data_IF_588495613156
#
_entry.id   IF_588495613156
#
_cell.length_a   1.000
_cell.length_b   1.000
_cell.length_c   1.000
_cell.angle_alpha   90.00
_cell.angle_beta   90.00
_cell.angle_gamma   90.00
#
_symmetry.space_group_name_H-M   'P 1'
#
loop_
_entity.id
_entity.type
_entity.pdbx_description
1 polymer ?
#
# COMPACT_ATOMS: atom_id res chain seq x y z
N UNK A 1 -7.56 -18.92 6.36
CA UNK A 1 -9.13 -18.56 6.33
C UNK A 1 -9.70 -19.41 5.09
N UNK A 2 -10.32 -20.42 5.47
CA UNK A 2 -11.22 -21.14 5.07
C UNK A 2 -12.39 -20.53 3.98
N UNK A 3 -12.13 -19.33 4.32
CA UNK A 3 -13.96 -18.11 3.45
C UNK A 3 -13.06 -17.22 2.90
N UNK A 4 -11.71 -17.23 2.30
CA UNK A 4 -11.04 -16.26 1.60
C UNK A 4 -10.66 -16.71 -0.21
N UNK A 5 -11.43 -15.95 -0.80
CA UNK A 5 -11.47 -16.66 -2.48
C UNK A 5 -10.75 -15.41 -2.79
N UNK A 6 -9.92 -15.56 -4.22
CA UNK A 6 -9.20 -14.74 -5.14
C UNK A 6 -8.87 -15.39 -5.81
N UNK A 7 -8.18 -14.48 -6.66
CA UNK A 7 -7.24 -14.71 -8.12
C UNK A 7 -7.05 -13.33 -8.77
N UNK A 8 -6.60 -13.53 -9.97
CA UNK A 8 -5.84 -12.12 -10.50
C UNK A 8 -6.73 -12.60 -12.07
N UNK A 9 -6.50 -10.94 -12.94
CA UNK A 9 -6.79 -10.41 -14.12
C UNK A 9 -5.41 -10.90 -14.97
N UNK A 10 -5.69 -12.77 -14.93
CA UNK A 10 -4.66 -13.09 -16.00
C UNK A 10 -3.25 -12.79 -15.57
N UNK A 11 -2.60 -12.26 -14.39
CA UNK A 11 -1.76 -12.16 -13.64
C UNK A 11 -1.17 -13.35 -12.27
N UNK A 12 -1.88 -14.37 -12.61
CA UNK A 12 -1.40 -14.83 -10.95
C UNK A 12 0.07 -15.00 -10.81
N UNK A 13 0.46 -15.66 -11.95
CA UNK A 13 2.27 -15.98 -11.50
C UNK A 13 2.86 -14.78 -11.34
N UNK A 14 2.39 -13.81 -11.68
CA UNK A 14 3.40 -12.70 -11.44
C UNK A 14 3.10 -11.94 -10.10
N UNK A 15 1.94 -11.74 -9.85
CA UNK A 15 0.91 -11.48 -8.50
C UNK A 15 1.31 -12.18 -7.30
N UNK A 16 1.89 -13.60 -7.40
CA UNK A 16 1.62 -14.52 -6.32
C UNK A 16 0.24 -14.82 -5.80
N UNK A 17 -0.89 -14.39 -6.73
CA UNK A 17 -2.03 -14.38 -5.61
C UNK A 17 -2.49 -16.17 -5.83
N UNK A 18 -2.32 -16.74 -6.15
CA UNK A 18 -2.37 -18.42 -6.45
C UNK A 18 -2.49 -18.92 -5.00
N UNK A 19 -3.55 -19.32 -4.21
CA UNK A 19 -3.55 -20.30 -2.81
C UNK A 19 -3.00 -21.65 -3.25
N UNK A 20 -1.94 -21.98 -3.21
CA UNK A 20 -1.09 -23.35 -3.76
C UNK A 20 -1.90 -24.11 -3.28
N UNK A 21 -2.00 -24.39 -2.33
CA UNK A 21 -3.12 -25.64 -1.92
C UNK A 21 -4.63 -25.87 -2.12
N UNK A 22 -4.95 -25.19 -2.74
CA UNK A 22 -6.38 -24.66 -3.27
C UNK A 22 -6.85 -25.29 -4.56
N UNK A 23 -7.67 -25.88 -4.71
CA UNK A 23 -8.30 -26.04 -6.21
C UNK A 23 -9.19 -24.86 -6.69
N UNK A 24 -8.95 -24.71 -8.31
CA UNK A 24 -9.53 -23.78 -9.24
C UNK A 24 -11.11 -24.00 -9.17
N UNK A 25 -11.60 -22.60 -8.96
CA UNK A 25 -13.25 -22.65 -8.94
C UNK A 25 -13.88 -23.19 -10.47
N UNK A 26 -14.31 -23.71 -10.43
CA UNK A 26 -14.67 -24.63 -12.11
C UNK A 26 -16.03 -24.33 -11.87
N UNK A 27 -16.42 -24.90 -13.09
CA UNK A 27 -17.91 -25.71 -13.41
C UNK A 27 -18.73 -26.86 -13.06
N UNK A 28 -17.05 -27.10 -12.83
CA UNK A 28 -17.32 -28.94 -12.14
C UNK A 28 -16.80 -29.11 -11.07
N UNK A 29 -16.23 -28.25 -10.08
CA UNK A 29 -15.60 -28.00 -8.99
C UNK A 29 -15.79 -26.42 -8.03
N UNK A 30 -17.03 -26.45 -7.72
CA UNK A 30 -17.50 -25.32 -6.60
C UNK A 30 -16.55 -24.91 -5.53
N UNK A 31 -16.02 -26.04 -5.22
CA UNK A 31 -15.37 -26.18 -3.65
C UNK A 31 -14.03 -25.27 -3.83
N UNK A 32 -13.42 -25.47 -4.75
CA UNK A 32 -11.95 -24.38 -5.54
C UNK A 32 -12.19 -23.01 -4.79
N UNK A 33 -11.35 -22.21 -4.64
CA UNK A 33 -10.83 -20.85 -4.47
C UNK A 33 -9.98 -19.93 -4.82
N UNK A 34 -9.32 -20.81 -5.63
CA UNK A 34 -8.99 -19.91 -7.03
C UNK A 34 -9.78 -19.25 -8.10
N UNK A 35 -9.58 -18.23 -8.38
CA UNK A 35 -10.70 -17.85 -9.35
C UNK A 35 -9.58 -16.61 -10.69
N UNK A 36 -10.14 -17.12 -11.93
CA UNK A 36 -9.32 -17.22 -12.85
C UNK A 36 -10.33 -15.91 -13.25
N UNK A 37 -10.03 -14.63 -13.13
CA UNK A 37 -11.03 -13.74 -13.81
C UNK A 37 -10.50 -13.18 -15.12
N UNK A 38 -9.57 -13.60 -15.65
CA UNK A 38 -8.48 -12.99 -17.18
C UNK A 38 -8.55 -11.95 -17.03
N UNK A 39 -8.08 -11.29 -18.33
CA UNK A 39 -7.67 -10.15 -18.73
C UNK A 39 -9.20 -9.29 -18.66
N UNK A 40 -9.71 -8.81 -17.44
CA UNK A 40 -10.87 -7.93 -17.18
C UNK A 40 -10.59 -7.58 -15.60
N UNK A 41 -10.51 -6.04 -15.65
CA UNK A 41 -9.90 -5.73 -14.39
C UNK A 41 -11.03 -4.99 -14.16
N UNK A 42 -12.10 -4.46 -14.52
CA UNK A 42 -13.04 -4.16 -14.14
C UNK A 42 -14.13 -5.09 -13.53
N UNK A 43 -14.74 -5.83 -14.63
CA UNK A 43 -14.77 -6.74 -14.49
C UNK A 43 -14.93 -7.78 -12.73
N UNK A 44 -13.02 -8.40 -12.72
CA UNK A 44 -12.70 -8.66 -11.34
C UNK A 44 -13.38 -7.80 -10.29
N UNK A 45 -13.31 -6.41 -10.58
CA UNK A 45 -13.28 -5.63 -9.38
C UNK A 45 -15.12 -5.89 -8.78
N UNK A 46 -15.77 -5.69 -10.18
CA UNK A 46 -17.13 -5.69 -9.59
C UNK A 46 -17.62 -7.18 -9.42
N UNK A 47 -17.57 -7.94 -9.94
CA UNK A 47 -17.14 -9.61 -9.39
C UNK A 47 -16.79 -9.43 -7.93
N UNK A 48 -15.85 -9.12 -7.44
CA UNK A 48 -15.50 -9.18 -5.76
C UNK A 48 -16.50 -8.16 -5.20
N UNK A 49 -17.17 -7.42 -5.81
CA UNK A 49 -18.15 -6.59 -5.22
C UNK A 49 -19.44 -7.37 -4.97
N UNK A 50 -19.83 -7.86 -5.98
CA UNK A 50 -21.17 -8.92 -5.75
C UNK A 50 -21.05 -9.92 -4.81
N UNK A 51 -19.78 -10.27 -4.53
CA UNK A 51 -19.31 -11.22 -3.67
C UNK A 51 -19.38 -11.05 -2.34
N UNK A 52 -18.81 -9.64 -1.94
CA UNK A 52 -18.91 -8.91 -0.44
C UNK A 52 -20.02 -8.66 -0.03
N UNK A 53 -21.14 -7.92 -1.34
CA UNK A 53 -22.56 -7.73 -1.05
C UNK A 53 -23.26 -9.14 -0.48
N UNK A 54 -22.97 -10.48 -1.56
CA UNK A 54 -23.56 -11.42 -1.10
C UNK A 54 -23.57 -11.76 0.30
N UNK A 55 -22.19 -11.56 0.75
CA UNK A 55 -21.58 -12.35 2.33
C UNK A 55 -20.96 -13.71 2.18
N UNK A 56 -20.91 -13.94 3.57
CA UNK A 56 -20.48 -15.20 3.61
C UNK A 56 -19.06 -15.90 3.45
N UNK A 57 -18.46 -14.85 2.72
CA UNK A 57 -16.96 -15.17 2.29
C UNK A 57 -15.74 -13.80 2.41
N UNK A 58 -14.72 -13.96 1.91
CA UNK A 58 -14.04 -13.12 2.00
C UNK A 58 -13.17 -13.08 0.39
N UNK A 59 -12.73 -11.86 -0.62
CA UNK A 59 -12.57 -11.91 -1.67
C UNK A 59 -11.61 -10.63 -1.80
N UNK A 60 -10.78 -11.69 -2.94
CA UNK A 60 -9.07 -10.81 -3.01
C UNK A 60 -9.15 -10.92 -4.50
N UNK A 61 -8.43 -9.87 -5.26
CA UNK A 61 -8.19 -9.68 -6.56
C UNK A 61 -6.80 -8.73 -6.71
N UNK A 62 -6.56 -9.71 -7.79
CA UNK A 62 -4.69 -9.15 -8.40
C UNK A 62 -4.34 -8.67 -9.55
N UNK A 63 -3.60 -7.66 -9.58
CA UNK A 63 -3.39 -7.11 -10.80
C UNK A 63 -1.96 -6.72 -10.97
N UNK A 64 -1.51 -5.71 -11.86
CA UNK A 64 -0.41 -5.38 -11.82
C UNK A 64 -0.77 -3.14 -11.20
N UNK A 65 -0.08 -2.58 -10.29
CA UNK A 65 -0.40 -1.83 -10.10
C UNK A 65 -0.97 -0.56 -10.74
N UNK A 66 -0.46 -0.58 -12.15
CA UNK A 66 -0.96 0.50 -13.20
C UNK A 66 -2.35 0.04 -14.12
N UNK A 67 -2.39 -1.01 -13.90
CA UNK A 67 -3.93 -1.46 -14.15
C UNK A 67 -5.07 -1.21 -13.42
N UNK A 68 -5.11 -0.90 -11.98
CA UNK A 68 -5.70 -0.31 -11.42
C UNK A 68 -6.64 0.66 -11.87
N UNK A 69 -5.67 1.86 -12.93
CA UNK A 69 -6.47 2.65 -13.49
C UNK A 69 -8.32 1.98 -14.36
N UNK A 70 -8.21 1.24 -14.81
CA UNK A 70 -9.31 -0.08 -15.13
C UNK A 70 -10.44 -0.75 -14.57
N UNK A 71 -9.95 -0.33 -12.99
CA UNK A 71 -10.67 -0.81 -11.82
C UNK A 71 -11.18 0.24 -11.15
N UNK A 72 -11.02 1.61 -11.07
CA UNK A 72 -11.41 2.64 -10.22
C UNK A 72 -12.84 2.60 -10.41
N UNK A 73 -13.66 2.64 -11.29
CA UNK A 73 -15.34 2.63 -10.92
C UNK A 73 -15.88 1.60 -10.31
N UNK A 74 -14.89 0.75 -10.18
CA UNK A 74 -15.73 -0.60 -9.57
C UNK A 74 -14.78 -0.78 -7.65
N UNK A 75 -13.90 0.52 -8.09
CA UNK A 75 -12.94 -0.02 -6.75
C UNK A 75 -13.99 1.31 -6.09
N UNK A 76 -14.36 2.50 -6.40
CA UNK A 76 -14.93 3.49 -6.07
C UNK A 76 -16.41 3.22 -5.55
N UNK A 77 -17.24 1.98 -6.09
CA UNK A 77 -18.04 1.70 -5.89
C UNK A 77 -17.67 1.19 -4.60
N UNK A 78 -16.75 0.20 -4.28
CA UNK A 78 -16.52 -0.69 -3.39
C UNK A 78 -16.47 -0.13 -1.65
N UNK A 79 -16.07 1.23 -2.30
CA UNK A 79 -15.52 2.19 -1.11
C UNK A 79 -16.65 3.11 -0.41
N UNK A 80 -17.74 3.14 -1.94
CA UNK A 80 -18.89 3.92 -1.58
C UNK A 80 -19.92 2.68 -0.81
N UNK A 81 -19.99 1.81 -1.22
CA UNK A 81 -20.54 0.77 -0.05
C UNK A 81 -20.03 -0.09 0.94
N UNK A 82 -19.11 0.51 1.28
CA UNK A 82 -18.46 -0.21 2.74
C UNK A 82 -18.11 -1.44 2.64
N UNK A 83 -17.83 -2.00 1.47
CA UNK A 83 -17.23 -3.52 1.26
C UNK A 83 -16.08 -3.54 1.43
N UNK A 84 -15.82 -4.87 2.11
CA UNK A 84 -14.56 -5.35 2.83
C UNK A 84 -13.88 -6.43 1.95
N UNK A 85 -13.40 -5.85 0.58
CA UNK A 85 -12.89 -6.36 -0.69
C UNK A 85 -11.61 -6.04 -0.55
N UNK A 86 -10.47 -7.16 -0.89
CA UNK A 86 -8.89 -6.49 -0.47
C UNK A 86 -8.06 -6.72 -2.29
N UNK A 87 -7.98 -5.85 -2.79
CA UNK A 87 -6.93 -5.16 -3.55
C UNK A 87 -5.20 -5.74 -3.62
N UNK A 88 -5.27 -6.58 -4.18
CA UNK A 88 -3.12 -7.09 -4.07
C UNK A 88 -2.93 -6.53 -5.27
N UNK A 89 -2.15 -5.20 -5.62
CA UNK A 89 -1.80 -4.61 -6.62
C UNK A 89 -0.29 -4.30 -6.10
N UNK A 90 0.16 -5.31 -7.11
CA UNK A 90 2.00 -5.65 -7.48
C UNK A 90 2.37 -4.63 -8.33
N UNK A 91 4.00 -5.07 -8.69
CA UNK A 91 4.91 -3.70 -9.85
C UNK A 91 4.14 -2.35 -9.08
N UNK A 92 4.71 -1.66 -8.03
CA UNK A 92 4.20 -1.00 -7.34
C UNK A 92 4.69 0.68 -7.83
N UNK A 93 6.19 0.28 -8.72
CA UNK A 93 6.49 1.61 -9.24
C UNK A 93 7.57 1.82 -10.32
N UNK A 94 8.39 2.29 -10.70
CA UNK A 94 9.42 2.44 -11.65
C UNK A 94 10.41 1.11 -11.57
N UNK A 95 10.85 0.84 -10.72
CA UNK A 95 11.16 -0.29 -10.31
C UNK A 95 10.75 -1.91 -11.23
N UNK A 96 9.36 -1.68 -11.64
CA UNK A 96 9.41 -2.72 -12.56
C UNK A 96 10.20 -2.83 -13.69
N UNK A 97 10.80 -1.99 -14.02
CA UNK A 97 12.00 -2.05 -15.23
C UNK A 97 11.85 -2.35 -16.82
N UNK A 98 11.99 -3.58 -17.20
CA UNK A 98 12.40 -3.66 -18.28
C UNK A 98 10.60 -4.19 -19.02
N UNK A 99 9.66 -4.18 -18.06
CA UNK A 99 8.36 -4.09 -19.09
C UNK A 99 8.23 -2.64 -19.76
N UNK A 100 8.91 -1.18 -18.99
CA UNK A 100 9.19 0.00 -19.26
C UNK A 100 7.68 0.58 -19.39
N UNK A 101 7.60 1.71 -19.87
CA UNK A 101 6.66 2.97 -18.68
C UNK A 101 5.37 2.74 -19.23
N UNK A 102 4.70 1.82 -20.27
CA UNK A 102 3.14 1.06 -20.15
C UNK A 102 2.67 -0.02 -18.77
N UNK A 103 3.65 0.17 -18.19
CA UNK A 103 3.58 -0.52 -17.04
C UNK A 103 4.05 -0.75 -15.31
N UNK A 104 4.79 0.60 -15.63
CA UNK A 104 5.27 1.41 -14.13
C UNK A 104 4.36 2.92 -13.57
N UNK A 105 3.86 2.24 -12.79
CA UNK A 105 3.08 3.54 -11.74
C UNK A 105 3.89 4.68 -11.79
N UNK A 106 3.12 5.84 -11.75
CA UNK A 106 4.21 6.86 -11.03
C UNK A 106 2.71 8.03 -10.44
N UNK A 107 1.26 8.34 -11.29
CA UNK A 107 0.76 8.91 -10.76
C UNK A 107 -0.16 7.87 -10.10
N UNK A 108 -0.73 6.63 -9.81
CA UNK A 108 -1.28 5.83 -9.42
C UNK A 108 -1.66 5.88 -8.26
N UNK A 109 -0.63 6.21 -7.52
CA UNK A 109 -0.60 5.75 -5.67
C UNK A 109 -1.00 7.01 -5.31
N UNK A 110 -1.56 8.34 -5.89
CA UNK A 110 -2.41 9.50 -5.83
C UNK A 110 -3.39 9.34 -6.55
N UNK A 111 -4.05 8.83 -7.27
CA UNK A 111 -5.21 8.71 -7.41
C UNK A 111 -6.03 7.83 -6.80
N UNK A 112 -5.58 6.59 -6.11
CA UNK A 112 -6.08 5.55 -5.35
C UNK A 112 -6.14 6.18 -4.05
N UNK A 113 -5.27 7.14 -3.24
CA UNK A 113 -5.66 7.74 -2.09
C UNK A 113 -6.61 8.67 -2.25
N UNK A 114 -6.32 9.94 -3.33
CA UNK A 114 -8.13 10.66 -2.95
C UNK A 114 -9.36 9.98 -3.33
N UNK A 115 -9.30 8.21 -3.21
CA UNK A 115 -10.68 7.58 -2.96
C UNK A 115 -11.38 7.61 -1.70
N UNK A 116 -12.10 8.22 -1.19
CA UNK A 116 -12.51 8.31 0.57
C UNK A 116 -13.03 7.01 1.02
N UNK A 117 -12.68 6.44 1.79
CA UNK A 117 -12.70 5.44 2.30
C UNK A 117 -12.59 3.76 1.95
N UNK A 118 -11.56 4.01 0.86
CA UNK A 118 -10.13 2.78 0.80
C UNK A 118 -9.05 3.13 1.63
N UNK A 119 -8.77 2.00 2.21
CA UNK A 119 -7.65 1.83 3.01
C UNK A 119 -6.80 1.76 2.05
N UNK A 120 -5.47 2.56 1.65
CA UNK A 120 -3.81 2.29 0.51
C UNK A 120 -2.79 2.35 1.29
N UNK A 121 -2.50 0.73 1.44
CA UNK A 121 -1.12 0.46 1.90
C UNK A 121 -0.09 0.09 1.45
N UNK A 122 0.48 0.68 1.37
CA UNK A 122 2.10 0.29 0.59
C UNK A 122 2.91 -0.15 1.19
N UNK A 123 3.29 -1.59 1.88
CA UNK A 123 3.97 -1.45 2.94
C UNK A 123 6.03 -1.87 2.47
N UNK A 124 6.91 -1.52 3.28
CA UNK A 124 7.70 -1.16 3.39
C UNK A 124 9.03 -2.68 3.49
N UNK A 125 8.37 -3.70 4.07
CA UNK A 125 8.67 -4.42 4.03
C UNK A 125 7.72 -6.14 4.16
N UNK A 126 8.25 -7.61 4.65
CA UNK A 126 7.24 -8.61 4.97
C UNK A 126 6.95 -8.22 6.41
N UNK A 127 7.18 -7.82 7.41
CA UNK A 127 6.43 -7.70 8.34
C UNK A 127 5.56 -7.20 8.15
N UNK A 128 5.85 -5.72 7.68
CA UNK A 128 4.29 -4.73 7.16
C UNK A 128 3.33 -5.00 6.17
N UNK A 129 4.17 -6.44 5.45
CA UNK A 129 3.07 -7.23 4.57
C UNK A 129 2.01 -7.88 5.44
N UNK A 130 2.87 -8.47 6.34
CA UNK A 130 1.89 -9.38 7.58
C UNK A 130 0.65 -8.81 8.52
N UNK A 131 1.28 -7.26 8.59
CA UNK A 131 0.39 -6.49 9.44
C UNK A 131 -1.13 -5.87 8.62
N UNK A 132 -0.43 -5.54 7.29
CA UNK A 132 -1.13 -4.98 6.39
C UNK A 132 -2.56 -5.80 5.58
N UNK A 133 -1.76 -7.11 5.33
CA UNK A 133 -2.93 -8.47 5.16
C UNK A 133 -4.01 -8.99 6.50
N UNK A 134 -3.33 -8.62 7.85
CA UNK A 134 -4.02 -8.67 9.25
C UNK A 134 -5.09 -7.91 9.11
N UNK A 135 -4.64 -6.29 8.78
CA UNK A 135 -5.77 -5.59 8.54
C UNK A 135 -6.84 -5.63 7.49
N UNK A 136 -6.44 -5.76 6.34
CA UNK A 136 -7.23 -6.54 5.02
C UNK A 136 -8.37 -7.60 5.69
N UNK A 137 -8.03 -8.69 6.03
CA UNK A 137 -8.61 -9.69 6.78
C UNK A 137 -9.66 -9.81 7.33
N UNK A 138 -9.32 -8.76 8.61
CA UNK A 138 -9.80 -7.90 9.81
C UNK A 138 -11.19 -6.92 9.34
N UNK A 139 -11.01 -6.36 8.27
CA UNK A 139 -12.06 -5.21 7.64
C UNK A 139 -13.08 -5.78 7.60
N UNK A 140 -14.18 -4.80 8.30
CA UNK A 140 -15.68 -5.64 8.12
C UNK A 140 -16.31 -4.13 6.91
N UNK A 141 -15.79 -3.12 7.05
CA UNK A 141 -16.58 -2.03 6.29
C UNK A 141 -15.91 -0.94 5.32
N UNK A 142 -14.48 -1.58 5.40
CA UNK A 142 -13.98 -0.60 3.99
C UNK A 142 -12.74 -1.56 3.26
N UNK A 143 -12.76 -1.66 1.79
CA UNK A 143 -11.81 -1.76 1.18
C UNK A 143 -10.70 -1.79 1.22
N UNK A 144 -9.92 -2.81 0.85
CA UNK A 144 -8.18 -2.43 1.50
C UNK A 144 -7.63 -2.32 -0.15
N UNK A 145 -6.86 -1.51 -0.51
CA UNK A 145 -5.72 -1.77 -1.65
C UNK A 145 -4.28 -2.07 -0.80
N UNK A 146 -3.42 -3.30 -1.38
CA UNK A 146 -2.18 -3.29 -0.64
C UNK A 146 -1.43 -3.21 -2.30
N UNK A 147 -0.59 -2.77 -1.75
CA UNK A 147 0.42 -2.01 -2.77
C UNK A 147 1.99 -2.27 -2.72
N UNK A 148 1.95 -3.50 -3.74
CA UNK A 148 3.08 -4.02 -3.30
C UNK A 148 4.46 -4.12 -4.18
N UNK A 149 5.69 -4.49 -3.77
CA UNK A 149 6.90 -4.07 -5.16
C UNK A 149 6.89 -5.67 -6.20
N UNK A 150 7.55 -5.51 -7.14
CA UNK A 150 8.00 -6.23 -8.09
C UNK A 150 9.50 -6.86 -7.26
N UNK A 151 10.25 -6.45 -6.79
CA UNK A 151 11.84 -6.40 -6.57
C UNK A 151 11.90 -6.92 -4.91
N UNK A 152 12.40 -7.76 -4.81
CA UNK A 152 12.77 -8.11 -3.22
C UNK A 152 13.57 -7.00 -2.53
N UNK A 153 12.40 -7.09 -1.44
CA UNK A 153 12.96 -5.95 -0.17
C UNK A 153 13.38 -6.52 0.94
N UNK A 154 14.62 -5.84 1.76
CA UNK A 154 15.14 -6.14 2.89
C UNK A 154 14.11 -6.25 3.94
N UNK A 155 14.41 -7.26 4.65
CA UNK A 155 13.67 -7.24 6.06
C UNK A 155 14.00 -6.52 6.79
N UNK A 156 13.22 -5.13 7.65
CA UNK A 156 13.97 -4.48 8.64
C UNK A 156 13.77 -4.82 10.35
N UNK A 157 14.97 -5.17 10.82
CA UNK A 157 14.93 -5.48 12.39
C UNK A 157 13.49 -5.09 12.79
N UNK A 158 13.43 -3.80 13.25
CA UNK A 158 12.77 -3.14 13.77
C UNK A 158 10.91 -3.34 13.46
N UNK A 159 11.08 -3.86 11.73
CA UNK A 159 9.48 -3.84 11.77
C UNK A 159 8.59 -4.99 12.64
N UNK A 160 9.91 -6.09 12.77
CA UNK A 160 9.08 -7.10 13.51
C UNK A 160 8.13 -6.60 14.98
N UNK A 161 8.74 -5.61 15.49
CA UNK A 161 7.74 -5.63 16.45
C UNK A 161 6.89 -3.94 16.66
N UNK A 162 7.48 -3.41 15.15
CA UNK A 162 6.52 -2.13 15.16
C UNK A 162 5.41 -2.21 14.02
N UNK A 163 5.82 -2.60 13.36
CA UNK A 163 4.41 -3.01 12.15
C UNK A 163 3.55 -3.14 12.16
N UNK A 164 3.01 -4.28 13.50
CA UNK A 164 1.97 -4.68 13.51
C UNK A 164 0.69 -3.46 14.06
N UNK A 165 1.76 -2.95 15.50
CA UNK A 165 0.48 -1.41 15.75
C UNK A 165 1.07 -0.28 14.88
N UNK A 166 1.60 0.08 14.69
CA UNK A 166 2.25 1.13 13.50
C UNK A 166 1.33 1.29 12.32
N UNK A 167 1.26 0.32 11.55
CA UNK A 167 0.50 -0.20 10.11
C UNK A 167 -1.15 0.15 10.58
N UNK A 168 -1.21 -0.45 11.98
CA UNK A 168 -2.67 0.04 12.17
C UNK A 168 -2.98 1.51 12.68
N UNK A 169 -1.99 2.10 12.77
CA UNK A 169 -2.28 3.92 13.08
C UNK A 169 -1.64 4.88 11.84
N UNK A 170 -1.17 4.22 10.19
CA UNK A 170 -0.75 4.37 9.30
C UNK A 170 0.49 5.18 9.43
N UNK A 171 1.34 5.34 10.37
CA UNK A 171 2.56 5.87 9.99
C UNK A 171 2.66 5.42 11.43
N UNK A 172 4.19 5.71 11.69
CA UNK A 172 4.81 4.64 13.13
C UNK A 172 6.35 5.67 12.95
N UNK A 173 7.43 5.68 13.77
CA UNK A 173 8.38 6.16 14.14
C UNK A 173 9.12 4.80 13.84
N UNK A 174 10.19 4.56 12.95
CA UNK A 174 10.54 3.28 12.55
C UNK A 174 12.02 3.73 13.29
N UNK A 175 12.73 4.91 13.35
CA UNK A 175 14.18 5.22 13.35
C UNK A 175 14.21 6.24 14.26
N UNK A 176 14.21 6.63 15.70
CA UNK A 176 13.67 7.08 16.55
C UNK A 176 15.35 8.28 16.41
N UNK A 177 15.25 9.26 16.61
CA UNK A 177 16.32 10.20 16.56
C UNK A 177 17.22 10.29 18.04
N UNK A 178 18.54 10.31 18.27
CA UNK A 178 19.16 10.28 19.82
C UNK A 178 19.44 12.19 19.95
N UNK A 179 19.16 12.15 20.84
CA UNK A 179 19.39 13.33 21.37
C UNK A 179 18.23 14.78 20.78
N UNK A 180 18.22 15.60 20.23
CA UNK A 180 17.48 16.91 20.08
C UNK A 180 16.72 16.40 18.01
N UNK A 181 15.69 16.25 18.32
CA UNK A 181 14.98 16.03 16.58
C UNK A 181 15.34 17.35 15.70
N UNK A 182 15.79 17.42 15.04
CA UNK A 182 16.38 18.28 14.12
C UNK A 182 16.12 18.03 12.34
N UNK A 183 15.57 17.12 12.43
CA UNK A 183 14.71 16.73 11.13
C UNK A 183 13.93 15.40 10.85
N UNK A 184 13.21 15.12 10.19
CA UNK A 184 12.11 13.78 10.04
C UNK A 184 11.99 13.61 8.44
N UNK A 185 12.79 12.25 8.25
CA UNK A 185 12.13 11.75 6.46
C UNK A 185 11.31 10.85 7.01
N UNK A 186 10.14 11.07 5.97
CA UNK A 186 9.46 10.34 6.00
C UNK A 186 9.10 9.17 4.19
N UNK A 187 8.99 8.28 4.34
CA UNK A 187 8.82 7.29 3.49
C UNK A 187 7.79 6.28 3.59
N UNK A 188 7.81 5.52 2.14
CA UNK A 188 6.93 4.29 2.43
C UNK A 188 7.18 3.33 0.88
N UNK A 189 6.68 2.18 1.34
CA UNK A 189 7.18 0.86 0.49
C UNK A 189 8.66 1.00 0.44
N UNK A 190 9.23 0.55 -0.82
CA UNK A 190 10.70 0.28 -1.19
C UNK A 190 11.42 1.32 -0.19
N UNK A 191 11.28 2.24 -0.20
CA UNK A 191 11.71 3.72 0.07
C UNK A 191 12.19 3.52 1.66
N UNK A 192 11.44 2.92 2.17
CA UNK A 192 11.44 2.90 3.76
C UNK A 192 13.08 2.50 3.89
N UNK A 193 14.00 1.72 3.49
CA UNK A 193 14.94 1.01 3.85
C UNK A 193 16.00 2.23 2.75
N UNK A 194 15.61 3.11 2.07
CA UNK A 194 16.62 3.97 1.78
C UNK A 194 16.63 5.37 2.74
N UNK A 195 15.47 5.85 3.58
CA UNK A 195 15.04 6.44 4.36
C UNK A 195 16.43 6.41 5.34
N UNK A 196 16.38 4.79 6.03
CA UNK A 196 17.36 4.17 6.92
C UNK A 196 18.64 4.37 6.20
N UNK A 197 19.22 4.06 5.37
CA UNK A 197 20.33 4.39 4.93
C UNK A 197 20.76 6.08 4.63
N UNK A 198 19.67 6.92 4.48
CA UNK A 198 20.02 8.58 4.33
C UNK A 198 20.29 8.73 5.88
N UNK A 199 19.66 8.00 6.60
CA UNK A 199 20.02 8.62 7.96
C UNK A 199 20.91 8.49 8.39
N UNK A 200 21.69 7.18 8.06
CA UNK A 200 23.59 7.33 8.51
C UNK A 200 24.16 8.20 7.90
N UNK A 201 24.19 8.80 6.99
CA UNK A 201 24.67 10.28 6.61
C UNK A 201 24.49 11.09 7.26
N UNK A 202 23.23 11.33 7.61
CA UNK A 202 22.23 12.47 7.83
C UNK A 202 22.50 12.95 9.31
N UNK A 203 22.66 12.17 10.21
CA UNK A 203 23.29 11.77 11.74
C UNK A 203 22.32 11.78 12.39
N UNK A 204 22.66 11.37 13.50
CA UNK A 204 21.50 11.26 14.56
C UNK A 204 20.16 11.96 15.17
N UNK A 205 20.27 13.11 14.90
CA UNK A 205 19.23 13.75 14.96
C UNK A 205 18.14 13.74 14.46
N UNK A 206 18.25 12.68 13.38
CA UNK A 206 17.36 12.53 12.35
C UNK A 206 16.19 11.27 12.99
N UNK A 207 14.77 11.85 12.55
CA UNK A 207 13.72 10.72 12.73
C UNK A 207 13.54 9.92 11.50
N UNK A 208 13.19 8.61 10.94
CA UNK A 208 12.71 8.01 10.09
C UNK A 208 11.42 7.62 10.03
N UNK A 209 9.95 7.99 9.88
CA UNK A 209 8.94 7.61 10.11
C UNK A 209 8.45 6.65 8.63
N UNK A 210 8.07 5.51 8.99
CA UNK A 210 7.59 5.00 7.52
C UNK A 210 6.23 4.82 8.00
N UNK A 211 5.46 5.63 6.87
CA UNK A 211 4.14 6.06 6.52
C UNK A 211 3.51 5.00 5.56
N UNK A 212 3.04 3.58 5.63
CA UNK A 212 2.57 2.63 5.19
C UNK A 212 1.22 3.39 4.29
N UNK A 213 0.13 4.32 5.13
CA UNK A 213 -0.74 4.31 5.16
C UNK A 213 -1.09 5.86 5.42
N UNK A 214 -1.12 6.58 4.62
CA UNK A 214 -1.80 8.25 4.79
C UNK A 214 -2.89 8.47 5.39
N UNK A 215 -4.34 7.42 4.67
CA UNK A 215 -5.14 7.71 5.04
C UNK A 215 -5.55 7.26 6.32
N UNK A 216 -5.22 6.19 6.70
CA UNK A 216 -4.99 5.71 8.17
C UNK A 216 -4.45 6.49 9.41
N UNK A 217 -3.72 7.33 9.02
CA UNK A 217 -2.37 8.09 9.64
C UNK A 217 -3.23 9.43 9.97
N UNK A 218 -4.40 9.94 8.96
CA UNK A 218 -5.00 11.39 8.62
C UNK A 218 -6.05 11.23 9.63
N UNK A 219 -6.65 9.70 10.23
CA UNK A 219 -7.76 9.31 10.79
C UNK A 219 -7.61 9.57 12.60
N UNK A 220 -6.25 9.15 12.61
CA UNK A 220 -5.40 9.46 14.09
C UNK A 220 -5.50 10.49 14.88
N UNK A 221 -6.04 10.60 15.68
CA UNK A 221 -6.08 11.58 17.02
C UNK A 221 -4.57 12.81 16.89
N UNK A 222 -4.93 14.00 17.01
CA UNK A 222 -4.22 15.19 17.07
C UNK A 222 -2.68 14.69 17.73
N UNK A 223 -3.14 14.28 18.91
CA UNK A 223 -1.92 13.69 20.22
C UNK A 223 -0.81 13.14 19.17
N UNK A 224 -1.24 11.68 18.36
CA UNK A 224 -1.06 10.74 18.07
C UNK A 224 0.48 11.29 16.54
N UNK A 225 -0.28 12.30 15.70
CA UNK A 225 0.02 12.62 14.82
C UNK A 225 1.12 13.98 15.21
N UNK A 226 0.78 14.74 16.17
CA UNK A 226 1.56 15.59 16.56
C UNK A 226 3.35 14.49 17.47
N UNK A 227 3.03 13.44 17.82
CA UNK A 227 4.45 12.52 18.70
C UNK A 227 5.01 12.34 17.31
N UNK A 228 4.46 11.87 16.23
CA UNK A 228 4.71 11.25 15.16
C UNK A 228 5.57 12.22 14.13
N UNK A 229 4.86 13.74 14.10
CA UNK A 229 5.17 14.60 13.08
C UNK A 229 5.10 15.89 13.70
N UNK A 230 5.79 16.19 14.99
CA UNK A 230 5.51 17.72 15.89
C UNK A 230 5.83 18.28 15.05
N UNK A 231 5.11 19.70 15.13
CA UNK A 231 4.86 20.84 14.07
C UNK A 231 6.04 21.67 14.40
N UNK A 232 6.62 21.42 15.41
CA UNK A 232 8.14 22.30 15.37
C UNK A 232 9.51 21.68 15.12
N UNK A 233 9.06 20.56 14.37
CA UNK A 233 10.25 20.18 13.32
C UNK A 233 9.21 20.38 11.75
N UNK A 234 10.41 21.55 11.32
CA UNK A 234 9.71 22.04 9.52
C UNK A 234 10.88 21.80 8.69
N UNK A 235 11.88 20.99 9.08
CA UNK A 235 12.79 20.04 8.06
C UNK A 235 12.00 18.75 8.31
N UNK A 236 11.34 18.35 7.01
CA UNK A 236 10.92 17.61 6.57
C UNK A 236 10.93 16.88 5.13
N UNK A 237 11.50 16.01 5.46
CA UNK A 237 11.83 15.26 3.20
C UNK A 237 10.87 14.09 3.59
N UNK A 238 9.98 14.21 2.21
CA UNK A 238 9.08 12.90 1.86
C UNK A 238 9.97 12.07 0.87
N UNK A 239 10.03 10.77 1.02
CA UNK A 239 10.78 10.12 -0.37
C UNK A 239 9.48 9.08 -0.79
N UNK A 240 9.20 8.94 -1.94
CA UNK A 240 8.38 7.48 -2.35
C UNK A 240 8.54 7.74 -4.11
N UNK A 241 8.82 6.51 -4.63
CA UNK A 241 8.44 6.27 -6.07
C UNK A 241 7.25 6.36 -6.38
N UNK A 242 6.77 7.68 -6.90
CA UNK A 242 5.54 8.20 -6.96
C UNK A 242 5.62 9.64 -7.03
N UNK A 243 4.33 10.61 -7.60
CA UNK A 243 4.39 11.78 -7.99
C UNK A 243 3.98 12.28 -6.55
N UNK A 244 5.04 13.22 -6.28
CA UNK A 244 4.55 14.31 -5.31
C UNK A 244 3.29 14.63 -4.54
N UNK A 245 2.49 14.52 -5.50
CA UNK A 245 0.71 14.59 -5.08
C UNK A 245 0.60 14.28 -3.82
N UNK A 246 0.25 14.95 -2.78
CA UNK A 246 -0.36 14.37 -1.12
C UNK A 246 0.46 14.86 -0.16
N UNK A 247 1.78 14.74 -0.71
CA UNK A 247 3.03 15.00 0.04
C UNK A 247 2.87 16.48 1.11
N UNK A 248 2.59 17.52 0.56
CA UNK A 248 2.79 18.44 0.87
C UNK A 248 1.90 19.07 1.94
N UNK A 249 1.00 18.50 2.81
CA UNK A 249 0.23 18.23 4.07
C UNK A 249 1.20 17.70 5.11
N UNK A 250 2.13 16.58 4.91
CA UNK A 250 3.01 16.30 5.50
C UNK A 250 4.18 17.01 5.86
N UNK A 251 5.05 17.11 4.59
CA UNK A 251 6.08 18.11 4.51
C UNK A 251 6.16 19.62 5.17
N UNK A 252 5.30 20.15 4.77
CA UNK A 252 4.47 21.57 4.93
C UNK A 252 5.64 22.43 3.88
N UNK A 253 5.34 23.90 3.88
CA UNK A 253 6.23 24.87 3.48
C UNK A 253 7.63 24.50 3.04
N UNK A 254 8.32 24.07 4.14
CA UNK A 254 9.83 24.29 4.54
C UNK A 254 10.19 23.04 3.75
N UNK A 255 9.47 22.02 3.79
CA UNK A 255 9.84 21.09 3.42
C UNK A 255 9.80 20.27 2.18
N UNK A 256 10.49 19.27 1.82
CA UNK A 256 11.27 18.95 0.17
C UNK A 256 10.85 17.33 0.43
N UNK A 257 10.41 17.00 -1.35
CA UNK A 257 9.94 15.92 -1.45
C UNK A 257 11.23 14.85 -2.27
N UNK A 258 11.62 13.67 -2.72
CA UNK A 258 12.53 13.41 -3.87
C UNK A 258 10.85 12.12 -4.09
N UNK A 259 10.84 12.19 -5.22
CA UNK A 259 10.00 11.83 -5.78
C UNK A 259 9.87 11.61 -7.47
N UNK A 260 9.18 10.64 -8.18
CA UNK A 260 9.05 10.78 -9.23
C UNK A 260 8.53 11.54 -10.10
N UNK A 261 9.25 12.47 -10.98
CA UNK A 261 8.35 13.82 -11.75
C UNK A 261 7.39 12.93 -12.88
N UNK A 262 8.00 12.19 -13.84
CA UNK A 262 7.23 11.63 -14.63
C UNK A 262 8.24 10.38 -15.20
N UNK A 263 7.80 9.92 -15.93
CA UNK A 263 8.55 8.65 -17.20
C UNK A 263 9.65 9.51 -17.84
N UNK A 264 9.47 10.76 -18.41
CA UNK A 264 10.31 11.20 -19.45
C UNK A 264 11.16 12.18 -18.95
N UNK A 265 10.79 12.66 -17.23
CA UNK A 265 11.85 13.43 -16.90
C UNK A 265 12.90 12.69 -15.77
N UNK A 266 13.24 11.46 -16.21
CA UNK A 266 14.04 10.75 -14.98
C UNK A 266 15.54 11.35 -14.63
#
# INVERSE_FOLDING_TARGET
MPNLWGGSADLSASNNTMVKVEEDFMPDNYVGRNIWFGVREFAMGAIMNGIALHGGTRVYGGTFFVFSNYMLPSVRMAALQSLPVTYVWTHDSIAVGEDGPTHEPVEQLASVRSIPNLDVIRPADGNEVVAAWRRAASSKSRPTALILTRQNLPVLPDTYELAEEGLNRGAYILSKEEGKLEGIIIATGSEVALALEAKKTLGSGIRVVSMPSMNIFDEQSADYREEILPKSVRRRLAIEAGTSYGWGKYVGLDGATVTVLSLIHI
#
